data_IF_760596908073
#
_entry.id   IF_760596908073
#
_cell.length_a   1.000
_cell.length_b   1.000
_cell.length_c   1.000
_cell.angle_alpha   90.00
_cell.angle_beta   90.00
_cell.angle_gamma   90.00
#
_symmetry.space_group_name_H-M   'P 1'
#
loop_
_entity.id
_entity.type
_entity.pdbx_description
1 polymer ?
#
# COMPACT_ATOMS: atom_id res chain seq x y z
N UNK A 1 2.83 16.04 4.75
CA UNK A 1 3.65 16.52 4.02
C UNK A 1 4.81 15.66 5.07
N UNK A 2 5.82 15.38 4.45
CA UNK A 2 7.22 14.97 5.01
C UNK A 2 7.99 15.27 4.08
N UNK A 3 9.84 15.47 5.08
CA UNK A 3 10.80 16.19 4.43
C UNK A 3 11.78 15.48 5.40
N UNK A 4 13.36 15.02 4.14
CA UNK A 4 14.38 14.58 4.77
C UNK A 4 15.27 15.66 4.61
N UNK A 5 15.34 16.55 6.17
CA UNK A 5 16.80 17.26 5.48
C UNK A 5 15.71 18.55 4.49
N UNK A 6 16.63 18.63 3.50
CA UNK A 6 16.21 19.92 2.21
C UNK A 6 15.43 19.17 2.09
N UNK A 7 15.38 17.98 1.46
CA UNK A 7 14.48 17.53 0.50
C UNK A 7 13.25 16.68 0.98
N UNK A 8 12.09 17.14 0.04
CA UNK A 8 10.90 17.08 0.44
C UNK A 8 10.13 15.98 -0.67
N UNK A 9 9.93 14.98 -0.02
CA UNK A 9 9.53 13.69 -0.39
C UNK A 9 7.99 13.79 -0.92
N UNK A 10 7.45 14.37 0.25
CA UNK A 10 6.07 14.31 0.13
C UNK A 10 5.10 15.79 0.51
N UNK A 11 4.27 16.43 -0.89
CA UNK A 11 3.77 17.41 -0.10
C UNK A 11 2.32 17.95 -0.19
N UNK A 12 1.61 18.18 0.39
CA UNK A 12 0.33 18.82 -0.13
C UNK A 12 -0.38 17.44 -0.15
N UNK A 13 -0.59 16.52 0.29
CA UNK A 13 -1.00 14.80 0.08
C UNK A 13 -2.03 15.15 1.15
N UNK A 14 -3.43 14.77 0.37
CA UNK A 14 -4.71 15.02 1.45
C UNK A 14 -5.85 13.89 0.58
N UNK A 15 -6.13 12.53 1.39
CA UNK A 15 -6.61 11.53 0.64
C UNK A 15 -7.75 11.10 2.41
N UNK A 16 -8.52 10.81 1.50
CA UNK A 16 -10.17 9.42 2.68
C UNK A 16 -9.58 8.37 2.20
N UNK A 17 -9.42 6.91 2.49
CA UNK A 17 -9.89 5.82 2.34
C UNK A 17 -11.22 5.34 3.42
N UNK A 18 -11.70 4.56 3.12
CA UNK A 18 -13.25 4.21 3.34
C UNK A 18 -13.19 2.75 3.80
N UNK A 19 -14.06 1.45 4.84
CA UNK A 19 -13.54 0.62 4.86
C UNK A 19 -13.89 -0.26 4.09
N UNK A 20 -12.78 -1.17 3.48
CA UNK A 20 -13.69 -1.96 2.53
C UNK A 20 -12.63 -1.55 0.79
N UNK A 21 -12.02 0.02 0.50
CA UNK A 21 -11.39 -0.08 0.05
C UNK A 21 -10.32 -0.85 -0.58
N UNK A 22 -9.99 -1.18 -1.66
CA UNK A 22 -8.58 -1.76 -1.97
C UNK A 22 -8.10 -0.98 -2.98
N UNK A 23 -6.68 0.21 -2.25
CA UNK A 23 -5.70 1.30 -2.69
C UNK A 23 -4.72 0.30 -3.02
N UNK A 24 -4.81 0.55 -4.68
CA UNK A 24 -3.05 0.63 -5.15
C UNK A 24 -1.91 2.20 -5.45
N UNK A 25 -1.43 2.05 -4.52
CA UNK A 25 -0.03 2.91 -4.47
C UNK A 25 0.89 2.73 -5.42
N UNK A 26 1.06 3.69 -7.18
CA UNK A 26 1.57 3.94 -7.85
C UNK A 26 2.63 4.58 -8.20
N UNK A 27 3.55 4.47 -8.86
CA UNK A 27 4.42 5.86 -9.12
C UNK A 27 6.04 5.41 -9.22
N UNK A 28 7.40 5.99 -9.61
CA UNK A 28 8.60 5.71 -9.61
C UNK A 28 9.57 5.65 -8.27
N UNK A 29 10.17 4.67 -8.98
CA UNK A 29 10.83 4.36 -7.66
C UNK A 29 11.35 5.70 -7.04
N UNK A 30 11.50 6.38 -5.52
CA UNK A 30 11.86 7.62 -4.74
C UNK A 30 10.67 8.17 -4.37
N UNK A 31 9.36 7.98 -5.13
CA UNK A 31 8.21 8.45 -5.00
C UNK A 31 7.63 8.76 -3.87
N UNK A 32 8.22 7.96 -3.31
CA UNK A 32 7.83 8.13 -1.60
C UNK A 32 6.90 7.07 -0.61
N UNK A 33 6.37 6.32 -1.84
CA UNK A 33 5.54 4.76 -1.47
C UNK A 33 5.52 4.62 -0.26
N UNK A 34 6.79 4.36 -0.10
CA UNK A 34 7.03 3.14 1.33
C UNK A 34 6.78 4.35 2.28
N UNK A 35 7.37 5.51 2.45
CA UNK A 35 7.24 6.87 3.12
C UNK A 35 5.62 6.69 3.49
N UNK A 36 4.77 7.27 2.69
CA UNK A 36 3.55 6.95 2.93
C UNK A 36 2.93 6.12 3.64
N UNK A 37 3.26 4.71 3.35
CA UNK A 37 2.98 3.59 4.25
C UNK A 37 3.05 3.70 5.65
N UNK A 38 4.88 3.85 5.82
CA UNK A 38 5.13 3.92 7.09
C UNK A 38 4.66 5.33 8.23
N UNK A 39 4.17 6.47 7.23
CA UNK A 39 3.29 7.26 7.94
C UNK A 39 2.16 6.76 8.62
N UNK A 40 1.46 6.08 7.61
CA UNK A 40 0.33 5.39 7.79
C UNK A 40 0.09 4.77 8.87
N UNK A 41 1.31 3.80 9.00
CA UNK A 41 1.40 2.48 9.72
C UNK A 41 1.56 3.58 11.60
N UNK A 42 2.09 4.71 11.27
CA UNK A 42 2.51 5.46 12.93
C UNK A 42 3.94 5.03 13.15
N UNK A 43 4.44 5.00 12.21
CA UNK A 43 6.34 4.31 11.97
C UNK A 43 6.91 5.28 12.34
N UNK A 44 6.59 6.42 11.15
CA UNK A 44 7.23 7.71 10.87
C UNK A 44 6.06 8.73 10.84
N UNK A 45 6.60 9.72 12.18
CA UNK A 45 6.03 11.01 12.29
C UNK A 45 5.82 11.92 10.78
N UNK A 46 4.65 12.71 10.15
CA UNK A 46 4.71 13.51 9.36
C UNK A 46 5.55 14.68 9.41
N UNK A 47 6.07 15.19 8.60
CA UNK A 47 7.09 17.12 9.17
C UNK A 47 6.06 17.67 9.22
N UNK A 48 4.43 17.83 8.55
CA UNK A 48 3.03 19.05 8.74
C UNK A 48 1.77 17.82 8.70
N UNK A 49 1.15 17.99 8.72
CA UNK A 49 -0.17 17.57 8.47
C UNK A 49 -0.51 16.49 9.81
N UNK A 50 -1.78 15.53 9.54
CA UNK A 50 -2.24 14.64 10.68
C UNK A 50 -2.33 13.33 9.74
N UNK A 51 -2.31 12.19 10.71
CA UNK A 51 -2.80 11.14 10.10
C UNK A 51 -4.29 11.13 10.81
N UNK A 52 -5.49 9.98 10.34
CA UNK A 52 -6.61 10.17 11.86
C UNK A 52 -7.03 8.36 10.94
N UNK A 53 -6.85 7.34 12.00
CA UNK A 53 -7.14 6.22 11.90
C UNK A 53 -8.11 6.34 13.03
N UNK A 54 -9.53 5.11 12.37
CA UNK A 54 -10.75 5.19 13.89
C UNK A 54 -10.11 4.08 14.52
N UNK A 55 -10.31 4.80 15.81
CA UNK A 55 -10.11 4.20 17.22
C UNK A 55 -10.95 2.90 17.06
N UNK A 56 -9.85 1.61 17.92
CA UNK A 56 -10.24 0.42 17.27
C UNK A 56 -9.65 0.06 16.67
N UNK A 57 -8.81 0.34 15.29
CA UNK A 57 -8.66 -0.19 14.19
C UNK A 57 -7.63 -1.17 14.34
N UNK A 58 -7.20 -2.32 14.01
CA UNK A 58 -5.56 -3.02 14.10
C UNK A 58 -5.44 -2.50 12.49
N UNK A 59 -4.18 -1.83 12.15
CA UNK A 59 -3.34 -1.88 11.17
C UNK A 59 -2.40 -2.98 11.01
N UNK A 60 -2.20 -3.54 9.93
CA UNK A 60 -0.70 -4.23 9.85
C UNK A 60 -0.36 -3.87 9.00
N UNK A 61 1.02 -3.77 8.77
CA UNK A 61 1.76 -3.13 7.52
C UNK A 61 3.29 -4.59 7.87
N UNK A 62 3.24 -5.04 6.53
CA UNK A 62 4.28 -5.65 6.01
C UNK A 62 5.14 -4.63 5.24
N UNK A 63 6.34 -4.80 5.89
CA UNK A 63 7.48 -3.90 4.98
C UNK A 63 8.46 -4.85 3.72
N UNK A 64 8.86 -3.64 3.16
CA UNK A 64 10.03 -4.50 2.02
C UNK A 64 10.72 -5.66 2.71
N UNK A 65 11.35 -5.22 3.73
CA UNK A 65 12.53 -5.51 5.06
C UNK A 65 12.28 -5.34 5.56
N UNK A 66 13.41 -5.55 6.64
CA UNK A 66 13.55 -5.87 7.84
C UNK A 66 12.28 -6.49 8.57
N UNK A 67 11.87 -8.19 8.54
CA UNK A 67 11.29 -8.79 9.81
C UNK A 67 12.05 -8.85 10.51
N UNK A 68 11.47 -8.33 11.65
CA UNK A 68 12.04 -8.93 13.06
C UNK A 68 11.04 -9.92 13.57
N UNK A 69 11.81 -10.97 13.64
CA UNK A 69 11.51 -12.29 14.28
C UNK A 69 11.97 -12.28 15.72
N UNK A 70 11.28 -12.84 16.25
CA UNK A 70 11.78 -13.59 17.69
C UNK A 70 13.15 -14.93 17.35
N UNK A 71 13.67 -15.17 17.84
CA UNK A 71 13.94 -16.99 18.06
C UNK A 71 12.65 -18.05 18.20
N UNK A 72 12.88 -19.33 17.53
CA UNK A 72 11.93 -20.04 17.43
C UNK A 72 11.63 -20.60 16.13
N UNK A 73 10.82 -21.35 16.18
CA UNK A 73 10.08 -22.11 14.92
C UNK A 73 9.12 -21.67 14.03
N UNK A 74 8.96 -21.74 12.63
CA UNK A 74 8.02 -20.97 11.58
C UNK A 74 6.74 -21.42 12.46
N UNK A 75 6.41 -22.73 13.11
CA UNK A 75 4.85 -22.81 13.55
C UNK A 75 4.80 -21.88 14.97
N UNK A 76 5.66 -21.69 15.59
CA UNK A 76 5.38 -20.82 17.19
C UNK A 76 5.25 -19.73 16.30
N UNK A 77 5.95 -19.61 15.60
CA UNK A 77 5.62 -17.63 15.17
C UNK A 77 4.49 -17.27 14.77
N UNK A 78 4.36 -18.21 13.94
CA UNK A 78 2.37 -18.31 12.95
C UNK A 78 1.44 -18.03 14.37
N UNK A 79 1.81 -19.15 15.18
CA UNK A 79 0.98 -19.40 16.21
C UNK A 79 0.81 -18.21 17.17
N UNK A 80 1.96 -17.41 17.82
CA UNK A 80 1.92 -16.05 18.16
C UNK A 80 0.52 -15.54 17.90
N UNK A 81 0.05 -14.83 16.72
CA UNK A 81 -1.24 -14.50 16.35
C UNK A 81 -2.39 -15.12 17.03
N UNK A 82 -2.27 -16.41 17.58
CA UNK A 82 -3.52 -16.89 18.14
C UNK A 82 -3.28 -17.40 19.52
N UNK A 83 -2.32 -16.93 20.04
CA UNK A 83 -2.36 -16.22 21.73
C UNK A 83 -3.52 -16.34 22.67
N UNK A 84 -4.38 -15.27 22.03
CA UNK A 84 -5.55 -15.74 22.92
C UNK A 84 -6.39 -17.14 22.84
N UNK A 85 -6.17 -17.81 22.04
CA UNK A 85 -6.98 -18.96 22.08
C UNK A 85 -6.02 -20.09 22.84
N UNK A 86 -4.97 -20.02 22.96
CA UNK A 86 -4.01 -21.13 23.66
C UNK A 86 -4.52 -20.23 25.35
N UNK A 87 -4.55 -18.94 25.78
CA UNK A 87 -4.83 -18.54 27.13
C UNK A 87 -6.58 -19.14 27.43
N UNK A 88 -7.42 -18.81 26.09
CA UNK A 88 -8.54 -19.20 26.49
C UNK A 88 -8.84 -20.99 26.81
N UNK A 89 -8.20 -21.95 25.72
CA UNK A 89 -7.98 -23.06 26.36
C UNK A 89 -7.43 -23.79 27.29
N UNK A 90 -6.15 -22.85 27.92
CA UNK A 90 -6.15 -23.03 29.54
C UNK A 90 -6.95 -22.82 30.75
N UNK A 91 -7.73 -21.76 30.14
CA UNK A 91 -8.78 -21.26 30.86
C UNK A 91 -9.86 -22.34 31.10
N UNK A 92 -10.47 -22.62 30.10
CA UNK A 92 -11.37 -23.69 29.84
C UNK A 92 -10.91 -24.80 30.52
N UNK A 93 -9.54 -25.41 30.01
CA UNK A 93 -9.05 -26.45 31.18
C UNK A 93 -9.36 -26.37 32.31
N UNK A 94 -9.32 -25.16 33.08
CA UNK A 94 -8.91 -24.81 34.30
C UNK A 94 -10.31 -24.91 34.94
N UNK A 95 -11.36 -24.50 34.32
CA UNK A 95 -12.70 -24.48 34.75
C UNK A 95 -13.62 -25.56 34.54
N UNK A 96 -13.01 -26.64 33.81
CA UNK A 96 -14.00 -28.00 33.84
C UNK A 96 -13.01 -28.55 34.37
N UNK A 97 -11.91 -28.88 35.23
CA UNK A 97 -11.31 -29.19 36.01
C UNK A 97 -12.05 -29.10 37.77
N UNK A 98 -12.46 -27.56 37.69
CA UNK A 98 -13.24 -27.08 38.47
C UNK A 98 -14.89 -27.72 39.35
N UNK A 99 -15.20 -27.48 37.40
CA UNK A 99 -16.59 -27.83 37.62
C UNK A 99 -17.00 -29.63 37.68
N UNK A 100 -15.63 -30.31 37.17
CA UNK A 100 -15.51 -32.07 37.97
C UNK A 100 -15.27 -32.16 39.12
N UNK A 101 -14.77 -30.48 40.33
CA UNK A 101 -14.53 -31.23 41.41
C UNK A 101 -16.11 -31.69 42.47
N UNK A 102 -16.68 -32.10 42.49
CA UNK A 102 -18.07 -32.33 43.74
C UNK A 102 -18.03 -31.98 44.39
N UNK A 103 -16.91 -31.77 45.30
CA UNK A 103 -17.02 -30.73 46.57
C UNK A 103 -16.49 -28.67 45.99
N UNK A 104 -16.55 -28.21 44.92
CA UNK A 104 -16.18 -26.68 44.60
C UNK A 104 -17.64 -25.79 44.83
N UNK A 105 -17.65 -25.24 45.88
CA UNK A 105 -18.39 -24.40 46.60
C UNK A 105 -18.78 -23.57 45.87
N UNK A 106 -18.07 -23.33 44.45
CA UNK A 106 -18.17 -22.34 43.36
C UNK A 106 -19.10 -22.94 42.33
N UNK A 107 -19.06 -23.96 42.10
CA UNK A 107 -19.73 -24.64 40.79
C UNK A 107 -20.76 -23.99 39.93
N UNK A 108 -21.44 -23.44 40.59
CA UNK A 108 -22.43 -22.78 40.09
C UNK A 108 -21.34 -21.71 38.89
N UNK A 109 -21.12 -20.49 39.58
CA UNK A 109 -20.28 -19.73 39.19
C UNK A 109 -19.21 -20.22 38.02
N UNK A 110 -18.57 -21.34 38.64
CA UNK A 110 -17.68 -21.87 37.26
C UNK A 110 -18.27 -22.47 36.10
N UNK A 111 -19.65 -22.54 36.48
CA UNK A 111 -20.87 -23.25 35.22
C UNK A 111 -20.79 -22.37 34.30
N UNK A 112 -21.45 -21.05 34.82
CA UNK A 112 -21.75 -20.06 34.25
C UNK A 112 -20.27 -19.23 33.14
N UNK A 113 -19.28 -19.19 33.91
CA UNK A 113 -17.90 -18.69 33.97
C UNK A 113 -17.30 -19.28 32.28
N UNK A 114 -17.45 -21.21 32.57
CA UNK A 114 -17.17 -21.93 31.66
C UNK A 114 -18.07 -21.89 30.32
N UNK A 115 -19.54 -21.88 30.45
CA UNK A 115 -20.45 -22.00 29.61
C UNK A 115 -20.43 -20.22 28.03
N UNK A 116 -19.95 -19.26 29.82
CA UNK A 116 -19.42 -17.90 28.74
C UNK A 116 -18.79 -18.22 28.05
N UNK A 117 -17.62 -18.79 28.42
CA UNK A 117 -15.88 -18.76 28.13
C UNK A 117 -16.02 -19.56 26.39
N UNK A 118 -16.87 -20.83 26.39
CA UNK A 118 -16.93 -21.48 25.78
C UNK A 118 -17.71 -21.10 24.13
N UNK A 119 -19.02 -20.01 24.58
CA UNK A 119 -19.83 -19.42 23.64
C UNK A 119 -18.79 -18.61 23.05
N UNK A 120 -17.56 -17.86 23.79
CA UNK A 120 -16.75 -16.52 23.24
C UNK A 120 -15.77 -17.21 22.56
N UNK A 121 -15.65 -18.69 22.79
CA UNK A 121 -14.19 -19.29 22.28
C UNK A 121 -14.64 -19.62 20.65
N UNK A 122 -16.23 -20.30 20.67
CA UNK A 122 -17.09 -20.73 19.32
C UNK A 122 -17.26 -19.52 18.58
N UNK A 123 -17.20 -18.61 19.26
CA UNK A 123 -17.68 -17.09 18.27
C UNK A 123 -16.84 -16.80 17.61
N UNK A 124 -15.45 -16.88 17.73
CA UNK A 124 -14.24 -16.16 17.85
C UNK A 124 -13.45 -17.40 16.63
N UNK A 125 -14.23 -18.64 16.08
CA UNK A 125 -13.34 -19.43 15.31
C UNK A 125 -12.30 -20.79 16.34
N UNK A 126 -12.91 -20.50 17.35
CA UNK A 126 -11.86 -21.05 18.36
C UNK A 126 -11.28 -22.28 18.02
N UNK A 127 -12.45 -23.59 17.26
CA UNK A 127 -12.19 -24.65 17.13
C UNK A 127 -11.63 -24.69 15.49
N UNK A 128 -11.54 -23.64 14.46
CA UNK A 128 -10.74 -23.10 13.36
C UNK A 128 -9.36 -22.76 13.43
N UNK A 129 -9.36 -22.07 14.67
CA UNK A 129 -7.47 -21.94 13.80
C UNK A 129 -6.48 -22.11 14.13
N UNK A 130 -6.21 -23.74 14.27
CA UNK A 130 -5.23 -24.71 14.51
C UNK A 130 -5.39 -25.16 12.82
N UNK A 131 -6.51 -25.15 12.13
CA UNK A 131 -6.80 -25.88 10.79
C UNK A 131 -6.30 -24.16 9.38
N UNK A 132 -6.75 -23.62 9.98
CA UNK A 132 -6.31 -22.12 9.52
C UNK A 132 -5.00 -21.88 9.29
N UNK A 133 -4.19 -21.88 10.81
CA UNK A 133 -3.31 -21.57 10.83
C UNK A 133 -2.26 -22.54 9.79
N UNK A 134 -2.13 -23.70 10.03
CA UNK A 134 -1.43 -24.44 9.10
C UNK A 134 -2.11 -24.48 7.34
N UNK A 135 -3.41 -24.47 7.12
CA UNK A 135 -3.74 -24.11 5.92
C UNK A 135 -3.23 -22.69 5.24
N UNK A 136 -2.70 -21.76 6.18
CA UNK A 136 -2.03 -20.44 5.71
C UNK A 136 -0.87 -20.88 5.36
N UNK A 137 0.41 -21.12 6.87
CA UNK A 137 1.27 -21.58 6.03
C UNK A 137 1.39 -22.26 4.78
N UNK A 138 1.27 -23.74 4.74
CA UNK A 138 1.50 -24.58 3.45
C UNK A 138 0.98 -23.73 2.15
N UNK A 139 -0.21 -22.89 2.44
CA UNK A 139 -0.16 -21.62 1.42
C UNK A 139 0.82 -21.10 0.93
N UNK A 140 1.54 -20.60 2.07
CA UNK A 140 2.79 -19.63 1.45
C UNK A 140 4.26 -20.49 1.41
N UNK A 141 4.10 -21.68 0.91
CA UNK A 141 5.45 -22.80 0.93
C UNK A 141 5.63 -23.75 2.30
N UNK A 142 4.84 -23.43 3.59
CA UNK A 142 6.03 -24.30 4.81
C UNK A 142 4.73 -25.58 4.96
N UNK A 143 5.37 -26.64 4.52
CA UNK A 143 4.80 -27.72 4.95
C UNK A 143 4.90 -28.39 5.80
N UNK A 144 4.37 -29.37 6.69
CA UNK A 144 4.81 -30.01 7.62
C UNK A 144 6.02 -30.17 7.86
N UNK A 145 6.94 -30.57 6.87
CA UNK A 145 8.00 -30.88 7.11
C UNK A 145 9.14 -29.92 7.71
N UNK A 146 8.37 -28.67 7.28
CA UNK A 146 9.55 -27.14 7.50
C UNK A 146 8.75 -26.22 8.99
N UNK A 147 7.64 -26.65 9.33
CA UNK A 147 7.10 -26.17 10.32
C UNK A 147 7.81 -25.92 12.19
N UNK A 148 9.08 -26.83 12.07
CA UNK A 148 10.13 -27.17 13.30
C UNK A 148 11.14 -26.28 13.06
N UNK A 149 11.23 -25.91 11.58
CA UNK A 149 12.45 -25.31 11.08
C UNK A 149 12.46 -24.18 11.68
N UNK A 150 13.94 -23.82 12.30
CA UNK A 150 14.27 -22.23 13.06
C UNK A 150 14.46 -21.04 12.26
N UNK A 151 13.67 -19.88 12.08
CA UNK A 151 13.69 -19.04 11.54
C UNK A 151 14.84 -18.38 11.13
N UNK A 152 15.77 -18.41 11.89
CA UNK A 152 17.35 -18.50 11.65
C UNK A 152 17.73 -18.74 10.53
N UNK A 153 17.21 -20.05 10.21
CA UNK A 153 18.00 -20.84 9.34
C UNK A 153 17.21 -20.88 8.03
N UNK A 154 16.15 -19.57 7.95
CA UNK A 154 15.54 -19.56 6.55
C UNK A 154 15.87 -18.33 6.06
N UNK A 155 15.90 -17.98 4.51
CA UNK A 155 16.17 -17.75 3.32
C UNK A 155 15.28 -16.06 3.52
N UNK A 156 15.60 -15.02 3.23
CA UNK A 156 14.92 -13.87 3.10
C UNK A 156 14.06 -13.90 2.11
N UNK A 157 13.35 -14.63 1.45
CA UNK A 157 12.30 -14.80 0.59
C UNK A 157 11.44 -15.74 1.52
N UNK A 158 12.23 -16.59 2.15
CA UNK A 158 10.89 -17.08 3.42
C UNK A 158 10.54 -16.61 4.00
N UNK A 159 11.32 -15.63 4.77
CA UNK A 159 11.03 -14.88 5.93
C UNK A 159 10.24 -13.87 5.62
N UNK A 160 10.22 -13.56 4.25
CA UNK A 160 9.29 -12.61 3.65
C UNK A 160 7.54 -13.20 3.92
N UNK A 161 7.79 -14.39 3.22
CA UNK A 161 6.34 -15.32 3.15
C UNK A 161 5.74 -15.84 4.61
N UNK A 162 6.63 -16.06 5.78
CA UNK A 162 6.76 -15.85 6.92
C UNK A 162 5.51 -14.73 7.48
N UNK A 163 6.13 -13.54 7.17
CA UNK A 163 5.86 -12.56 8.38
C UNK A 163 4.01 -11.88 6.85
N UNK A 164 4.07 -11.95 5.71
CA UNK A 164 3.36 -12.34 4.84
C UNK A 164 2.12 -13.44 5.78
N UNK A 165 2.09 -14.64 6.08
CA UNK A 165 1.52 -15.43 6.39
C UNK A 165 0.80 -14.92 7.91
N UNK A 166 2.23 -14.56 8.78
CA UNK A 166 1.51 -13.79 10.12
C UNK A 166 0.30 -12.76 10.22
N UNK A 167 0.90 -11.90 8.94
CA UNK A 167 -0.02 -10.64 8.63
C UNK A 167 -1.47 -11.49 8.33
N UNK A 168 -1.64 -12.13 7.35
CA UNK A 168 -3.26 -12.69 6.98
C UNK A 168 -3.79 -13.14 8.26
N UNK A 169 -3.01 -13.85 9.40
CA UNK A 169 -3.80 -14.58 10.30
C UNK A 169 -4.11 -13.59 11.58
N UNK A 170 -3.14 -12.85 11.78
CA UNK A 170 -3.59 -11.54 12.25
C UNK A 170 -5.43 -11.00 12.16
N UNK A 171 -5.20 -10.64 10.53
CA UNK A 171 -7.08 -10.21 9.59
C UNK A 171 -7.17 -8.51 10.33
N UNK A 172 -5.94 -7.64 10.30
CA UNK A 172 -6.32 -6.38 10.55
C UNK A 172 -7.31 -5.26 10.06
N UNK A 173 -7.90 -4.53 10.39
CA UNK A 173 -8.64 -3.92 9.85
C UNK A 173 -8.80 -2.94 8.31
N UNK A 174 -6.84 -2.92 8.43
CA UNK A 174 -6.13 -2.39 7.58
C UNK A 174 -4.99 -2.95 7.53
N UNK A 175 -4.93 -3.47 6.26
CA UNK A 175 -3.63 -4.81 5.47
C UNK A 175 -2.95 -3.63 4.68
N UNK A 176 -1.95 -3.28 5.07
CA UNK A 176 -0.55 -2.72 4.30
C UNK A 176 0.35 -3.17 3.77
N UNK A 177 0.86 -3.47 2.81
CA UNK A 177 1.63 -4.27 1.65
C UNK A 177 2.50 -3.76 1.28
N UNK A 178 3.79 -3.53 1.42
CA UNK A 178 4.69 -3.23 0.63
C UNK A 178 5.88 -3.99 -0.34
N UNK A 179 5.28 -3.94 -1.25
CA UNK A 179 5.90 -5.00 -2.61
C UNK A 179 5.52 -6.67 -2.24
N UNK A 180 4.38 -6.95 -2.15
CA UNK A 180 4.02 -8.35 -1.55
C UNK A 180 4.35 -9.53 -2.24
N UNK A 181 4.21 -9.09 -3.67
CA UNK A 181 4.71 -9.95 -4.96
C UNK A 181 6.21 -10.65 -4.89
N UNK A 182 6.65 -9.61 -4.29
CA UNK A 182 8.27 -10.03 -4.50
C UNK A 182 8.66 -11.28 -4.00
N UNK A 183 9.25 -12.69 -4.00
CA UNK A 183 9.65 -13.76 -3.98
C UNK A 183 8.48 -14.39 -3.97
N UNK A 184 7.28 -14.45 -4.27
CA UNK A 184 6.18 -15.63 -4.78
C UNK A 184 6.24 -16.22 -5.92
N UNK A 185 5.86 -17.36 -5.66
CA UNK A 185 6.25 -17.55 -6.92
C UNK A 185 4.22 -18.68 -7.74
N UNK A 186 3.85 -18.34 -9.04
CA UNK A 186 2.57 -18.70 -9.22
C UNK A 186 1.91 -18.73 -8.65
N UNK A 187 2.13 -19.77 -7.69
CA UNK A 187 0.80 -20.52 -7.28
C UNK A 187 0.46 -19.66 -6.18
N UNK A 188 1.84 -19.17 -5.11
CA UNK A 188 1.52 -18.13 -4.34
C UNK A 188 0.83 -17.21 -4.40
N UNK A 189 1.30 -16.51 -5.48
CA UNK A 189 0.82 -15.19 -6.12
C UNK A 189 -0.76 -15.31 -6.21
N UNK A 190 -1.35 -16.64 -6.77
CA UNK A 190 -2.58 -17.09 -7.58
C UNK A 190 -3.26 -16.90 -5.89
N UNK A 191 -2.90 -17.59 -5.01
CA UNK A 191 -3.40 -17.85 -3.73
C UNK A 191 -3.77 -16.42 -2.82
N UNK A 192 -2.71 -15.40 -2.49
CA UNK A 192 -2.55 -14.21 -2.32
C UNK A 192 -3.99 -13.29 -3.05
N UNK A 193 -3.63 -13.49 -4.49
CA UNK A 193 -4.96 -12.96 -5.19
C UNK A 193 -6.24 -12.87 -4.48
N UNK A 194 -6.68 -14.35 -4.78
CA UNK A 194 -7.85 -14.57 -3.79
C UNK A 194 -8.09 -14.26 -2.78
N UNK A 195 -7.07 -14.61 -1.68
CA UNK A 195 -7.28 -14.17 -0.29
C UNK A 195 -7.85 -12.58 -0.62
N UNK A 196 -6.71 -11.65 -1.38
CA UNK A 196 -7.16 -10.21 -0.91
C UNK A 196 -8.60 -9.91 -1.59
N UNK A 197 -8.82 -10.82 -2.87
CA UNK A 197 -10.53 -10.59 -3.30
C UNK A 197 -11.27 -10.55 -2.40
N UNK A 198 -10.87 -11.69 -1.57
CA UNK A 198 -12.37 -11.99 -0.47
C UNK A 198 -12.23 -11.14 0.86
N UNK A 199 -11.05 -10.57 0.95
CA UNK A 199 -11.17 -9.61 2.26
C UNK A 199 -11.83 -8.88 2.82
N UNK A 200 -12.19 -8.38 3.74
CA UNK A 200 -13.31 -7.52 3.74
C UNK A 200 -12.46 -6.26 4.89
N UNK A 201 -11.58 -6.39 5.15
CA UNK A 201 -10.85 -5.33 6.04
C UNK A 201 -10.03 -4.16 4.62
N UNK A 202 -10.03 -3.31 4.61
CA UNK A 202 -9.14 -2.53 3.98
C UNK A 202 -8.15 -2.76 3.08
N UNK A 203 -7.55 -2.54 2.42
CA UNK A 203 -6.00 -3.01 1.50
C UNK A 203 -5.43 -1.55 1.07
N UNK A 204 -4.61 -1.06 1.24
CA UNK A 204 -3.20 -0.07 0.40
C UNK A 204 -1.96 -1.22 0.80
N UNK A 205 -1.80 -1.26 -0.55
CA UNK A 205 -0.47 -2.19 -1.32
C UNK A 205 0.05 -0.73 -2.39
N UNK A 206 1.50 -1.63 -2.21
CA UNK A 206 2.51 -0.73 -3.53
C UNK A 206 2.91 -1.84 -3.90
N UNK A 207 2.53 -2.31 -5.02
CA UNK A 207 3.33 -3.01 -5.92
C UNK A 207 3.56 -2.15 -7.51
N UNK A 208 4.73 -2.78 -8.14
CA UNK A 208 4.81 -3.14 -9.64
C UNK A 208 4.28 -3.95 -10.66
N UNK A 209 3.44 -5.10 -10.11
CA UNK A 209 2.78 -6.12 -10.62
C UNK A 209 1.21 -5.49 -11.21
N UNK A 210 1.52 -5.02 -12.38
CA UNK A 210 0.11 -4.47 -13.25
C UNK A 210 -1.16 -5.20 -12.94
N UNK A 211 -1.00 -6.94 -13.58
CA UNK A 211 -1.67 -7.76 -13.28
C UNK A 211 -2.13 -7.49 -11.67
N UNK A 212 -1.74 -7.99 -10.35
CA UNK A 212 -1.80 -7.88 -9.51
C UNK A 212 -2.50 -7.05 -9.54
N UNK A 213 -2.06 -5.47 -9.32
CA UNK A 213 -2.91 -4.44 -8.85
C UNK A 213 -4.39 -4.45 -10.12
N UNK A 214 -4.39 -4.89 -11.34
CA UNK A 214 -5.92 -4.63 -12.07
C UNK A 214 -6.85 -5.71 -11.22
N UNK A 215 -5.95 -7.03 -10.80
CA UNK A 215 -7.61 -8.21 -10.30
C UNK A 215 -7.59 -7.47 -8.97
N UNK A 216 -6.82 -6.49 -7.99
CA UNK A 216 -7.42 -6.22 -6.44
C UNK A 216 -7.72 -5.40 -5.79
N UNK A 217 -7.13 -4.41 -6.76
CA UNK A 217 -7.53 -2.69 -6.25
C UNK A 217 -8.73 -2.40 -6.89
N UNK A 218 -9.63 -1.14 -7.20
CA UNK A 218 -10.57 -0.44 -6.83
C UNK A 218 -10.24 0.93 -6.71
N UNK A 219 -9.32 1.12 -6.53
CA UNK A 219 -8.59 2.61 -6.51
C UNK A 219 -7.38 2.90 -6.36
N UNK A 220 -6.50 3.82 -7.34
CA UNK A 220 -5.20 3.74 -7.40
C UNK A 220 -4.65 5.47 -7.05
N UNK A 221 -3.82 5.48 -6.26
CA UNK A 221 -2.86 6.55 -5.82
C UNK A 221 -1.84 6.61 -6.79
N UNK A 222 -1.37 7.25 -7.58
CA UNK A 222 -0.33 8.01 -8.69
C UNK A 222 -0.10 9.16 -7.93
N UNK A 223 1.47 8.59 -7.06
CA UNK A 223 2.19 9.23 -7.01
C UNK A 223 3.50 9.40 -7.53
N UNK A 224 3.86 11.07 -7.58
CA UNK A 224 4.61 11.65 -8.66
C UNK A 224 5.60 13.01 -8.49
N UNK A 225 6.20 12.88 -8.65
CA UNK A 225 7.33 14.27 -7.49
C UNK A 225 6.88 14.11 -6.54
N UNK A 226 6.43 15.40 -5.87
CA UNK A 226 5.83 15.48 -4.57
C UNK A 226 4.12 15.24 -4.24
N UNK A 227 3.21 15.11 -5.34
CA UNK A 227 1.85 15.12 -4.98
C UNK A 227 1.12 13.33 -5.25
N UNK A 228 0.04 13.36 -4.68
CA UNK A 228 -0.57 12.29 -5.30
C UNK A 228 -2.06 12.22 -5.45
N UNK A 229 -2.01 11.53 -6.74
CA UNK A 229 -3.52 11.93 -7.30
C UNK A 229 -4.22 10.48 -7.40
N UNK A 230 -5.51 11.12 -7.15
CA UNK A 230 -6.77 9.49 -6.49
C UNK A 230 -7.40 9.60 -8.24
N UNK A 231 -7.68 8.33 -8.27
CA UNK A 231 -8.11 7.21 -9.44
C UNK A 231 -8.54 6.18 -8.95
N UNK A 232 -10.28 6.58 -9.08
CA UNK A 232 -10.80 5.48 -8.96
C UNK A 232 -10.89 4.76 -10.45
N UNK A 233 -10.95 3.21 -9.60
CA UNK A 233 -11.24 1.75 -10.89
C UNK A 233 -9.69 0.93 -10.55
N UNK A 234 -10.23 0.02 -11.27
CA UNK A 234 -8.79 -0.70 -11.58
C UNK A 234 -7.31 -0.39 -12.13
N UNK A 235 -6.51 -1.03 -12.37
CA UNK A 235 -5.21 -0.54 -12.86
C UNK A 235 -5.68 0.24 -14.46
N UNK A 236 -5.95 -0.67 -15.20
CA UNK A 236 -6.61 -0.71 -16.52
C UNK A 236 -7.50 0.56 -16.82
N UNK A 237 -7.96 0.60 -16.42
CA UNK A 237 -8.85 2.32 -16.05
C UNK A 237 -8.01 3.57 -15.48
N UNK A 238 -7.40 3.17 -14.67
CA UNK A 238 -6.51 4.75 -14.35
C UNK A 238 -5.63 4.64 -15.24
N UNK A 239 -4.71 3.85 -16.02
CA UNK A 239 -4.20 4.10 -17.35
C UNK A 239 -4.60 4.73 -18.25
N UNK A 240 -6.33 4.66 -18.60
CA UNK A 240 -6.61 5.40 -19.52
C UNK A 240 -7.03 6.89 -19.17
N UNK A 241 -7.40 6.78 -17.71
CA UNK A 241 -8.16 8.44 -17.24
C UNK A 241 -6.34 9.25 -17.41
N UNK A 242 -5.25 8.35 -16.81
CA UNK A 242 -4.36 9.09 -16.70
C UNK A 242 -4.12 9.88 -18.27
N UNK A 243 -4.03 8.90 -18.87
CA UNK A 243 -3.35 9.68 -20.52
C UNK A 243 -4.51 10.55 -20.90
N UNK A 244 -5.90 10.70 -20.32
CA UNK A 244 -6.63 11.52 -20.69
C UNK A 244 -6.18 12.98 -19.94
N UNK A 245 -5.91 12.36 -18.77
CA UNK A 245 -5.62 14.00 -17.98
C UNK A 245 -4.22 14.31 -18.69
N UNK A 246 -3.30 14.01 -18.74
CA UNK A 246 -1.62 13.75 -19.42
C UNK A 246 -1.86 14.80 -20.78
N UNK A 247 -3.14 14.43 -21.97
CA UNK A 247 -3.33 14.46 -22.56
C UNK A 247 -3.87 16.20 -22.64
N UNK A 248 -4.93 16.91 -21.95
CA UNK A 248 -5.30 17.64 -21.36
C UNK A 248 -4.47 18.68 -21.09
N UNK A 249 -3.59 18.08 -19.57
CA UNK A 249 -3.16 19.13 -19.11
C UNK A 249 -1.72 19.64 -20.22
N UNK A 250 -1.96 18.83 -21.38
CA UNK A 250 -0.68 19.56 -22.17
C UNK A 250 -1.01 20.10 -23.17
N UNK A 251 -2.36 20.27 -23.47
CA UNK A 251 -3.15 21.00 -24.69
C UNK A 251 -3.10 21.89 -23.72
N UNK A 252 -3.23 22.15 -22.94
CA UNK A 252 -3.57 23.55 -22.20
C UNK A 252 -2.50 24.45 -21.64
N UNK A 253 -0.99 23.45 -21.66
CA UNK A 253 0.15 24.05 -21.51
C UNK A 253 0.55 24.57 -23.01
N UNK A 254 0.19 23.96 -23.82
CA UNK A 254 0.54 24.53 -25.52
C UNK A 254 0.01 25.94 -25.72
N UNK A 255 -1.28 25.69 -24.95
CA UNK A 255 -2.32 26.97 -25.57
C UNK A 255 -1.65 28.20 -25.24
N UNK A 256 -1.53 28.17 -23.27
CA UNK A 256 -1.04 28.93 -22.70
C UNK A 256 0.78 29.57 -23.24
N UNK A 257 1.22 28.46 -23.78
CA UNK A 257 2.71 28.85 -24.33
C UNK A 257 2.40 29.42 -25.44
N UNK A 258 1.95 29.23 -26.65
CA UNK A 258 1.13 30.16 -27.66
C UNK A 258 0.58 31.73 -27.56
N UNK A 259 -0.04 31.17 -26.39
CA UNK A 259 -0.72 32.86 -26.23
C UNK A 259 0.32 33.93 -25.27
N UNK A 260 1.16 33.12 -24.60
CA UNK A 260 2.66 34.35 -23.88
C UNK A 260 3.44 34.48 -24.72
N UNK A 261 3.87 33.61 -26.13
CA UNK A 261 4.93 33.77 -27.62
C UNK A 261 4.12 35.40 -27.79
N UNK A 262 2.57 35.04 -28.23
CA UNK A 262 1.69 36.39 -28.89
C UNK A 262 2.30 37.80 -28.20
N UNK A 263 1.72 37.37 -26.64
CA UNK A 263 2.25 38.63 -25.87
C UNK A 263 3.07 38.90 -26.00
N UNK A 264 3.93 38.35 -25.76
CA UNK A 264 5.97 38.84 -25.80
C UNK A 264 5.96 39.49 -27.85
N UNK A 265 5.58 38.90 -28.59
CA UNK A 265 5.49 39.27 -29.79
C UNK A 265 4.77 40.92 -29.81
N UNK A 266 3.72 41.36 -29.25
CA UNK A 266 3.06 42.48 -29.28
C UNK A 266 3.43 43.24 -29.00
N UNK A 267 4.10 43.16 -26.95
CA UNK A 267 5.21 44.13 -26.41
C UNK A 267 6.63 44.36 -27.45
N UNK A 268 6.78 43.37 -27.98
CA UNK A 268 8.34 43.94 -28.21
C UNK A 268 7.50 44.88 -29.74
N UNK A 269 6.78 44.68 -30.57
CA UNK A 269 6.35 45.16 -31.73
C UNK A 269 5.78 46.94 -30.88
N UNK A 270 5.70 46.93 -29.72
CA UNK A 270 4.91 48.07 -29.13
C UNK A 270 6.44 48.89 -28.72
N UNK A 271 7.39 48.14 -27.97
CA UNK A 271 8.49 49.05 -27.86
C UNK A 271 9.68 49.18 -28.89
N UNK A 272 9.42 48.31 -30.04
CA UNK A 272 10.09 49.40 -31.53
C UNK A 272 9.20 50.58 -31.95
N UNK A 273 8.58 50.92 -32.14
CA UNK A 273 7.23 52.08 -32.57
C UNK A 273 7.81 53.05 -31.49
N UNK A 274 8.60 52.76 -30.20
CA UNK A 274 8.28 54.10 -29.12
C UNK A 274 8.11 55.25 -29.37
N UNK A 275 6.75 54.92 -29.30
CA UNK A 275 5.75 56.18 -28.79
C UNK A 275 5.02 56.32 -27.26
N UNK A 276 5.05 56.80 -26.39
CA UNK A 276 4.83 57.16 -25.20
C UNK A 276 3.74 56.28 -24.32
N UNK A 277 2.76 56.72 -25.47
CA UNK A 277 1.37 55.74 -25.18
C UNK A 277 1.41 54.31 -25.72
N UNK A 278 2.28 53.76 -26.39
CA UNK A 278 2.57 52.37 -26.97
C UNK A 278 3.40 51.49 -25.45
N UNK A 279 4.94 52.48 -25.24
CA UNK A 279 5.28 52.22 -24.26
C UNK A 279 4.52 51.63 -22.90
N UNK A 280 3.58 52.69 -22.14
CA UNK A 280 2.87 52.97 -20.87
C UNK A 280 1.71 51.21 -21.73
N UNK A 281 1.65 51.46 -22.81
CA UNK A 281 0.67 49.78 -23.02
C UNK A 281 1.58 48.23 -23.23
N UNK A 282 2.65 48.34 -23.45
CA UNK A 282 3.54 47.92 -23.41
C UNK A 282 3.95 47.18 -22.12
N UNK A 283 3.98 47.96 -21.41
CA UNK A 283 4.66 48.26 -19.52
C UNK A 283 3.47 47.28 -18.85
N UNK A 284 2.08 47.93 -19.05
CA UNK A 284 0.95 47.01 -18.69
C UNK A 284 0.88 45.78 -19.17
N UNK A 285 1.30 45.17 -20.46
CA UNK A 285 1.25 43.70 -21.06
C UNK A 285 2.07 43.15 -20.68
N UNK A 286 3.12 43.34 -19.90
CA UNK A 286 4.45 42.65 -19.32
C UNK A 286 4.03 42.67 -17.97
N UNK A 287 3.71 43.61 -17.25
CA UNK A 287 3.03 43.55 -15.47
C UNK A 287 1.95 42.50 -16.02
N UNK A 288 0.71 42.12 -16.44
CA UNK A 288 0.10 41.32 -16.72
C UNK A 288 0.66 39.34 -16.77
N UNK A 289 1.58 39.35 -17.31
CA UNK A 289 2.38 38.70 -18.16
C UNK A 289 3.28 37.97 -16.96
N UNK A 290 3.93 38.66 -16.65
CA UNK A 290 4.74 38.78 -15.07
C UNK A 290 3.61 38.15 -13.94
N UNK A 291 2.44 38.49 -13.93
CA UNK A 291 1.64 37.82 -13.00
C UNK A 291 0.93 36.78 -13.41
N UNK A 292 0.88 35.99 -14.54
CA UNK A 292 0.27 35.25 -15.08
C UNK A 292 1.32 33.65 -14.36
N UNK A 293 0.45 32.92 -13.47
CA UNK A 293 0.74 31.62 -13.22
C UNK A 293 1.23 30.90 -14.07
N UNK A 294 2.63 30.28 -14.58
CA UNK A 294 2.82 29.34 -15.67
C UNK A 294 2.33 28.07 -15.53
N UNK A 295 1.90 27.17 -16.06
CA UNK A 295 1.70 26.13 -15.46
C UNK A 295 3.31 25.22 -15.88
N UNK A 296 3.05 24.52 -15.48
CA UNK A 296 4.24 23.79 -15.51
C UNK A 296 4.63 22.81 -16.95
N UNK A 297 5.91 22.51 -17.46
CA UNK A 297 5.60 21.80 -18.39
C UNK A 297 5.07 19.88 -17.62
N UNK A 298 4.10 19.74 -18.96
CA UNK A 298 3.83 18.31 -18.34
C UNK A 298 4.97 17.76 -18.67
N UNK A 299 5.28 16.26 -17.42
CA UNK A 299 6.33 15.42 -17.99
C UNK A 299 6.04 14.46 -19.13
N UNK A 300 7.07 14.49 -20.09
CA UNK A 300 7.12 13.77 -21.33
C UNK A 300 6.81 12.38 -21.02
N UNK A 301 6.04 11.91 -21.75
CA UNK A 301 6.07 9.85 -21.32
C UNK A 301 7.56 9.83 -21.62
N UNK A 302 8.15 8.90 -20.72
CA UNK A 302 9.37 8.01 -21.02
C UNK A 302 9.29 7.77 -22.50
N UNK A 303 10.29 8.28 -23.47
CA UNK A 303 10.26 7.47 -24.54
C UNK A 303 10.31 5.98 -24.34
N UNK A 304 9.40 4.96 -25.11
CA UNK A 304 10.00 3.95 -24.64
C UNK A 304 11.08 3.93 -25.84
N UNK A 305 11.98 3.14 -25.02
CA UNK A 305 13.20 2.61 -25.47
C UNK A 305 13.05 1.50 -26.69
N UNK A 306 12.59 1.75 -27.80
CA UNK A 306 12.73 0.79 -28.71
C UNK A 306 14.29 0.33 -29.22
N UNK A 307 14.20 -0.69 -28.52
CA UNK A 307 15.63 -1.85 -28.30
C UNK A 307 15.29 -2.53 -30.00
N UNK A 308 15.38 -2.09 -30.89
CA UNK A 308 15.88 -2.67 -31.97
C UNK A 308 17.18 -4.18 -32.10
N UNK A 309 17.10 -5.62 -31.78
CA UNK A 309 18.39 -6.30 -31.69
C UNK A 309 18.28 -7.04 -33.04
N UNK A 310 19.15 -6.13 -34.39
CA UNK A 310 19.11 -6.72 -35.66
C UNK A 310 19.93 -7.68 -35.05
N UNK A 311 19.89 -8.94 -35.42
CA UNK A 311 21.18 -10.24 -35.07
C UNK A 311 22.01 -10.43 -36.44
N UNK A 312 22.98 -9.82 -36.14
CA UNK A 312 24.07 -9.86 -37.37
C UNK A 312 24.83 -11.39 -37.51
N UNK A 313 24.43 -11.80 -37.14
CA UNK A 313 25.08 -13.60 -36.99
C UNK A 313 23.77 -14.44 -37.46
N UNK A 314 24.43 -15.10 -38.68
CA UNK A 314 23.47 -16.16 -38.84
C UNK A 314 24.57 -17.64 -38.60
N UNK A 315 24.09 -18.25 -37.47
CA UNK A 315 25.09 -19.02 -37.22
C UNK A 315 25.31 -20.32 -38.67
N UNK A 316 26.59 -20.52 -38.93
CA UNK A 316 27.07 -21.51 -39.87
C UNK A 316 26.38 -22.90 -39.50
N UNK A 317 26.09 -23.53 -40.70
CA UNK A 317 26.18 -25.07 -40.93
C UNK A 317 26.83 -26.11 -39.97
#
# INVERSE_FOLDING_TARGET
>A
CKSYGTDIIIEDVSFSVNKGDKVGIVGPNGAGKTTLLSIIAGENEPTSGDVFIRSGYVVGYLKQKDHFFSEGTVIEEAAKTFTHFYEMEEEISSLEKAISDTNNPRFDQDLEAYTHLMDKYKAMGGYSYKSELIGVLASMGFCADTHDKEISMLSGGEKTRLALACMMLQKPDILMLDEPTNHLDLKMLAWLESFLKTYKGTIIVVSHDRYFLDRIVNRIFDMRGTHLVDYRGNYSEYLVKRSEREEVMRREYEKQQKEIARQEEIIRRFKQHNTEHLVKRAQSREKRLAHLEVLDRPSLKQAELKLSFDADFKSGK
#
